data_IF_107273468368
#
_entry.id   IF_107273468368
#
_cell.length_a   1.000
_cell.length_b   1.000
_cell.length_c   1.000
_cell.angle_alpha   90.00
_cell.angle_beta   90.00
_cell.angle_gamma   90.00
#
_symmetry.space_group_name_H-M   'P 1'
#
loop_
_entity.id
_entity.type
_entity.pdbx_description
1 polymer ?
#
# COMPACT_ATOMS: atom_id res chain seq x y z
N UNK A 1 -26.64 7.99 28.81
CA UNK A 1 -26.05 8.25 27.67
C UNK A 1 -25.78 7.13 26.85
N UNK A 2 -26.30 7.53 25.47
CA UNK A 2 -26.65 6.18 24.59
C UNK A 2 -25.09 5.59 23.82
N UNK A 3 -25.82 4.51 24.01
CA UNK A 3 -24.00 3.77 23.03
C UNK A 3 -23.59 4.16 21.91
N UNK A 4 -24.69 4.97 20.90
CA UNK A 4 -23.90 6.00 19.71
C UNK A 4 -23.12 6.62 20.20
N UNK A 5 -23.16 7.15 21.12
CA UNK A 5 -22.09 8.44 21.18
C UNK A 5 -20.56 7.88 21.24
N UNK A 6 -21.03 6.57 22.39
CA UNK A 6 -19.64 6.02 23.16
C UNK A 6 -18.66 5.07 22.25
N UNK A 7 -19.67 4.68 21.27
CA UNK A 7 -18.67 3.65 20.10
C UNK A 7 -17.80 4.47 19.08
N UNK A 8 -17.90 5.35 18.78
CA UNK A 8 -16.89 6.41 18.30
C UNK A 8 -15.38 6.43 18.66
N UNK A 9 -15.81 6.81 20.08
CA UNK A 9 -14.67 7.00 21.21
C UNK A 9 -13.61 5.90 21.47
N UNK A 10 -14.83 4.80 21.73
CA UNK A 10 -13.84 3.55 22.20
C UNK A 10 -13.42 3.31 20.45
N UNK A 11 -13.91 3.04 19.55
CA UNK A 11 -13.03 2.63 18.00
C UNK A 11 -11.60 3.90 17.98
N UNK A 12 -12.19 5.13 18.17
CA UNK A 12 -10.65 5.86 18.33
C UNK A 12 -9.65 5.55 18.77
N UNK A 13 -10.08 5.26 20.33
CA UNK A 13 -9.23 4.89 21.32
C UNK A 13 -8.52 2.97 20.99
N UNK A 14 -9.07 2.24 20.66
CA UNK A 14 -8.60 1.31 20.05
C UNK A 14 -7.97 1.11 19.07
N UNK A 15 -7.93 1.96 17.64
CA UNK A 15 -6.90 2.44 16.46
C UNK A 15 -5.98 2.91 17.44
N UNK A 16 -6.04 4.19 17.97
CA UNK A 16 -4.48 5.33 18.36
C UNK A 16 -3.89 3.67 19.41
N UNK A 17 -4.57 2.97 20.35
CA UNK A 17 -3.80 2.13 21.42
C UNK A 17 -2.97 0.61 20.00
N UNK A 18 -3.71 0.44 19.04
CA UNK A 18 -3.20 -0.54 17.45
C UNK A 18 -2.20 0.25 17.10
N UNK A 19 -2.62 1.50 16.85
CA UNK A 19 -1.65 2.61 16.11
C UNK A 19 -0.19 2.31 16.95
N UNK A 20 -0.18 3.05 17.90
CA UNK A 20 0.99 3.01 19.23
C UNK A 20 1.69 2.21 19.29
N UNK A 21 0.88 0.93 19.63
CA UNK A 21 1.69 -0.51 19.45
C UNK A 21 2.96 -0.95 18.52
N UNK A 22 1.93 -0.57 17.43
CA UNK A 22 2.21 -1.04 16.00
C UNK A 22 4.24 -0.53 15.66
N UNK A 23 3.30 1.48 16.00
CA UNK A 23 4.61 2.61 16.18
C UNK A 23 6.06 1.85 16.65
N UNK A 24 5.74 1.65 17.99
CA UNK A 24 6.81 1.07 19.24
C UNK A 24 7.15 -0.19 18.74
N UNK A 25 6.53 -1.31 18.33
CA UNK A 25 7.03 -2.44 17.75
C UNK A 25 7.66 -2.19 16.51
N UNK A 26 7.74 -1.33 15.32
CA UNK A 26 7.90 -0.93 14.56
C UNK A 26 9.30 -0.04 14.35
N UNK A 27 9.73 0.63 15.31
CA UNK A 27 10.39 1.38 15.61
C UNK A 27 12.04 0.65 16.14
N UNK A 28 11.74 -0.48 16.38
CA UNK A 28 12.67 -1.24 16.92
C UNK A 28 13.01 -2.07 15.88
N UNK A 29 12.80 -2.00 14.90
CA UNK A 29 13.29 -2.85 13.56
C UNK A 29 13.51 -1.76 12.53
N UNK A 30 14.06 -0.78 12.85
CA UNK A 30 14.85 0.61 11.73
C UNK A 30 15.84 0.03 12.09
N UNK A 31 16.67 0.13 10.84
CA UNK A 31 17.59 -0.32 10.24
C UNK A 31 18.96 0.51 11.09
N UNK A 32 20.19 -0.96 11.66
CA UNK A 32 21.23 -0.28 12.15
C UNK A 32 21.73 0.83 11.23
N UNK A 33 22.93 1.49 12.00
CA UNK A 33 23.95 2.29 10.77
C UNK A 33 24.52 1.61 9.93
N UNK A 34 25.02 0.38 9.88
CA UNK A 34 25.39 -0.18 8.61
C UNK A 34 24.92 -0.13 7.73
N UNK A 35 23.58 -0.63 7.81
CA UNK A 35 22.70 -0.82 6.28
C UNK A 35 22.56 0.78 5.80
N UNK A 36 22.43 2.07 6.29
CA UNK A 36 22.10 3.43 5.95
C UNK A 36 22.82 3.99 4.50
N UNK A 37 24.35 3.53 4.41
CA UNK A 37 25.22 3.57 3.16
C UNK A 37 24.42 2.89 1.84
N UNK A 38 24.17 1.49 2.38
CA UNK A 38 23.28 0.66 0.99
C UNK A 38 21.63 1.51 0.91
N UNK A 39 21.05 1.49 2.00
CA UNK A 39 19.84 2.20 1.77
C UNK A 39 19.89 3.51 0.88
N UNK A 40 20.41 4.39 1.23
CA UNK A 40 20.84 5.87 0.03
C UNK A 40 20.89 5.18 -1.05
N UNK A 41 22.03 4.49 -1.58
CA UNK A 41 22.48 4.03 -2.96
C UNK A 41 21.07 3.65 -3.25
N UNK A 42 20.28 2.89 -2.89
CA UNK A 42 19.04 2.15 -3.58
C UNK A 42 17.97 2.95 -3.62
N UNK A 43 18.06 3.73 -2.61
CA UNK A 43 16.90 4.85 -2.92
C UNK A 43 17.22 5.94 -3.93
N UNK A 44 18.72 6.39 -3.70
CA UNK A 44 18.99 6.87 -5.25
C UNK A 44 18.73 6.70 -6.69
N UNK A 45 19.42 5.37 -6.27
CA UNK A 45 19.19 4.28 -7.84
C UNK A 45 17.76 4.03 -8.29
N UNK A 46 17.08 3.71 -7.43
CA UNK A 46 15.58 3.65 -7.83
C UNK A 46 14.44 4.64 -7.63
N UNK A 47 14.86 6.08 -7.53
CA UNK A 47 14.09 7.04 -7.15
C UNK A 47 13.09 7.53 -8.34
N UNK A 48 13.30 6.90 -9.39
CA UNK A 48 12.22 7.29 -10.37
C UNK A 48 11.54 6.36 -10.72
N UNK A 49 11.80 4.83 -10.42
CA UNK A 49 10.75 3.72 -10.02
C UNK A 49 9.71 3.49 -9.37
N UNK A 50 10.31 4.08 -8.12
CA UNK A 50 9.74 4.93 -7.14
C UNK A 50 8.35 6.00 -7.18
N UNK A 51 9.14 7.02 -7.94
CA UNK A 51 7.93 8.30 -7.92
C UNK A 51 7.05 7.69 -9.24
N UNK A 52 7.72 6.83 -9.83
CA UNK A 52 6.41 6.42 -10.84
C UNK A 52 5.42 5.48 -10.19
N UNK A 53 6.07 4.34 -9.41
CA UNK A 53 5.04 3.57 -8.94
C UNK A 53 4.21 4.41 -7.18
N UNK A 54 4.50 5.79 -7.23
CA UNK A 54 3.55 6.21 -6.39
C UNK A 54 2.61 7.23 -6.83
N UNK A 55 2.91 7.40 -8.27
CA UNK A 55 2.16 7.93 -9.11
C UNK A 55 1.40 7.00 -9.53
N UNK A 56 1.73 5.73 -9.76
CA UNK A 56 0.31 4.74 -10.61
C UNK A 56 -0.32 4.53 -9.18
N UNK A 57 -0.12 4.00 -7.75
CA UNK A 57 -0.38 4.21 -6.65
C UNK A 57 -2.07 5.26 -6.78
N UNK A 58 -1.27 6.71 -6.61
CA UNK A 58 -2.11 7.77 -7.05
C UNK A 58 -3.14 7.28 -8.11
N UNK A 59 -2.77 7.11 -9.49
CA UNK A 59 -4.23 6.64 -10.73
C UNK A 59 -4.84 6.00 -9.82
N UNK A 60 -4.23 4.83 -9.46
CA UNK A 60 -5.59 3.89 -8.70
C UNK A 60 -6.08 4.03 -7.64
N UNK A 61 -6.10 5.24 -6.86
CA UNK A 61 -7.26 6.05 -5.89
C UNK A 61 -7.61 6.78 -6.87
N UNK A 62 -7.70 7.41 -7.66
CA UNK A 62 -8.25 8.39 -8.18
C UNK A 62 -9.15 8.00 -9.45
N UNK A 63 -8.96 7.00 -9.91
CA UNK A 63 -9.60 5.59 -10.60
C UNK A 63 -10.67 4.73 -9.51
N UNK A 64 -10.31 4.75 -8.38
CA UNK A 64 -11.36 3.91 -7.48
C UNK A 64 -12.58 5.54 -7.02
N UNK A 65 -12.03 6.46 -6.99
CA UNK A 65 -13.00 7.60 -6.44
C UNK A 65 -13.88 7.49 -7.83
N UNK A 66 -13.70 7.80 -8.79
CA UNK A 66 -14.14 8.18 -10.01
C UNK A 66 -15.10 7.03 -10.19
N UNK A 67 -15.14 6.04 -9.75
CA UNK A 67 -16.03 4.90 -9.58
C UNK A 67 -17.45 5.49 -8.80
N UNK A 68 -17.16 5.49 -7.89
CA UNK A 68 -18.22 6.27 -7.00
C UNK A 68 -18.84 7.52 -7.11
N UNK A 69 -17.84 8.29 -7.47
CA UNK A 69 -18.25 9.93 -8.48
C UNK A 69 -19.23 10.04 -9.41
N UNK A 70 -19.15 8.57 -10.60
CA UNK A 70 -19.99 8.47 -11.56
C UNK A 70 -20.99 8.05 -11.37
N UNK A 71 -21.75 7.57 -10.32
CA UNK A 71 -23.03 6.39 -9.71
C UNK A 71 -22.90 5.66 -10.18
N UNK A 72 -21.59 5.03 -10.65
CA UNK A 72 -21.29 3.60 -11.63
C UNK A 72 -21.52 2.83 -10.04
N UNK A 73 -21.30 3.12 -9.12
CA UNK A 73 -21.21 2.09 -7.99
C UNK A 73 -21.86 2.82 -6.61
N UNK A 74 -23.05 2.10 -6.64
CA UNK A 74 -23.42 2.86 -4.63
C UNK A 74 -22.27 2.47 -3.44
N UNK A 75 -22.19 4.21 -2.84
CA UNK A 75 -20.93 4.11 -1.89
C UNK A 75 -21.35 3.35 -0.98
N UNK A 76 -22.24 1.91 -0.83
CA UNK A 76 -22.33 1.37 -0.27
C UNK A 76 -21.76 -0.25 -0.65
N UNK A 77 -21.40 -0.19 -1.72
CA UNK A 77 -20.68 -1.14 -2.33
C UNK A 77 -19.32 -1.28 -2.18
N UNK A 78 -18.92 -2.49 -1.13
CA UNK A 78 -17.75 -2.58 -1.34
C UNK A 78 -16.65 -3.05 -2.43
N UNK A 79 -17.23 -3.28 -3.34
CA UNK A 79 -16.31 -4.22 -4.40
C UNK A 79 -15.36 -2.93 -5.06
N UNK A 80 -16.12 -1.57 -5.36
CA UNK A 80 -15.41 -0.26 -5.90
C UNK A 80 -14.23 -0.23 -4.72
N UNK A 81 -14.49 -0.39 -3.71
CA UNK A 81 -13.04 -0.40 -2.29
C UNK A 81 -12.21 -1.51 -2.70
N UNK A 82 -12.87 -2.43 -2.87
CA UNK A 82 -11.64 -3.75 -3.29
C UNK A 82 -11.05 -3.55 -4.49
N UNK A 83 -11.73 -2.89 -5.63
CA UNK A 83 -11.18 -2.61 -7.06
C UNK A 83 -10.03 -1.21 -6.85
N UNK A 84 -10.26 -0.27 -5.89
CA UNK A 84 -9.55 1.17 -5.64
C UNK A 84 -7.78 0.33 -4.95
N UNK A 85 -8.52 -0.42 -3.94
CA UNK A 85 -7.35 -0.74 -3.12
C UNK A 85 -6.18 -2.01 -3.77
N UNK A 86 -6.85 -2.78 -4.44
CA UNK A 86 -6.50 -3.61 -5.91
C UNK A 86 -5.18 -2.90 -7.01
N UNK A 87 -5.80 -2.03 -7.10
CA UNK A 87 -5.18 -0.99 -7.76
C UNK A 87 -4.17 -0.09 -7.52
N UNK A 88 -4.40 0.35 -6.69
CA UNK A 88 -3.38 1.03 -5.38
C UNK A 88 -2.10 0.01 -5.77
N UNK A 89 -2.20 -1.14 -5.00
CA UNK A 89 -1.17 -1.84 -5.05
C UNK A 89 -0.58 -2.40 -6.01
N UNK A 90 -1.41 -2.99 -6.72
CA UNK A 90 -0.86 -4.10 -8.30
C UNK A 90 -0.45 -2.30 -9.29
N UNK A 91 -0.92 -1.50 -9.07
CA UNK A 91 -0.31 -0.37 -10.22
C UNK A 91 1.45 -0.26 -9.56
N UNK A 92 1.72 0.50 -8.49
CA UNK A 92 3.25 -0.42 -8.03
C UNK A 92 3.91 -1.04 -8.17
N UNK A 93 3.24 -2.24 -8.10
CA UNK A 93 4.15 -3.76 -8.32
C UNK A 93 4.31 -3.87 -9.91
N UNK A 94 3.86 -3.17 -10.58
CA UNK A 94 3.91 -3.85 -12.00
C UNK A 94 5.08 -2.72 -12.79
N UNK A 95 5.02 -1.29 -12.27
CA UNK A 95 5.73 -0.25 -12.41
C UNK A 95 7.29 -1.16 -11.69
N UNK A 96 7.15 -1.62 -10.39
CA UNK A 96 8.80 -1.86 -10.00
C UNK A 96 9.48 -2.98 -10.95
N UNK A 97 8.24 -4.26 -11.32
CA UNK A 97 8.73 -5.15 -12.15
C UNK A 97 9.46 -4.52 -13.03
N UNK A 98 8.11 -4.02 -13.92
CA UNK A 98 8.77 -3.90 -15.24
C UNK A 98 9.86 -2.50 -15.29
N UNK A 99 10.07 -1.59 -14.33
CA UNK A 99 11.33 -1.05 -14.07
C UNK A 99 12.58 -1.50 -14.08
N UNK A 100 12.15 -2.62 -13.53
CA UNK A 100 13.45 -3.70 -13.43
C UNK A 100 13.79 -5.13 -13.78
N UNK A 101 13.23 -5.04 -14.92
CA UNK A 101 12.98 -6.32 -15.36
C UNK A 101 14.12 -6.39 -16.42
N UNK A 102 15.24 -5.35 -16.52
CA UNK A 102 16.41 -5.69 -17.07
C UNK A 102 17.31 -6.26 -16.27
N UNK A 103 17.49 -5.68 -14.90
CA UNK A 103 18.37 -6.54 -14.31
C UNK A 103 18.05 -7.45 -13.30
N UNK A 104 17.19 -8.43 -14.10
CA UNK A 104 16.48 -9.50 -13.71
C UNK A 104 16.08 -9.46 -12.31
N UNK A 105 16.02 -10.77 -11.16
CA UNK A 105 15.03 -11.04 -9.88
C UNK A 105 15.72 -10.10 -8.94
N UNK A 106 17.06 -9.74 -9.55
CA UNK A 106 17.72 -9.10 -7.88
C UNK A 106 17.16 -7.50 -7.75
N UNK A 107 17.42 -7.21 -9.29
CA UNK A 107 17.18 -5.84 -9.27
C UNK A 107 15.78 -5.45 -8.73
N UNK A 108 14.44 -6.59 -9.02
CA UNK A 108 13.31 -6.42 -9.02
C UNK A 108 12.73 -6.50 -7.61
N UNK A 109 14.11 -7.17 -6.84
CA UNK A 109 13.74 -7.24 -5.15
C UNK A 109 14.48 -6.15 -4.74
N UNK A 110 15.34 -5.55 -5.15
CA UNK A 110 16.36 -4.53 -4.78
C UNK A 110 14.84 -3.17 -5.15
N UNK A 111 14.24 -2.97 -6.02
CA UNK A 111 13.07 -2.09 -6.04
C UNK A 111 11.99 -2.01 -5.42
N UNK A 112 11.75 -3.32 -4.87
CA UNK A 112 10.48 -3.41 -3.61
C UNK A 112 11.31 -3.34 -2.63
N UNK A 113 12.57 -3.23 -1.98
CA UNK A 113 12.66 -3.06 -0.95
C UNK A 113 13.38 -1.43 -0.49
N UNK A 114 13.52 -0.55 -1.63
CA UNK A 114 13.36 0.63 -2.31
C UNK A 114 12.12 0.97 -1.87
N UNK A 115 10.80 0.63 -2.90
CA UNK A 115 9.95 1.00 -2.27
C UNK A 115 9.38 0.88 -0.65
N UNK A 116 10.11 0.07 -0.23
CA UNK A 116 9.17 -0.06 1.33
C UNK A 116 10.29 0.90 2.25
N UNK A 117 11.59 1.36 1.89
CA UNK A 117 12.23 1.90 2.68
C UNK A 117 11.62 3.49 2.15
N UNK A 118 11.08 4.13 0.99
CA UNK A 118 10.56 5.05 0.59
C UNK A 118 8.90 5.46 1.29
N UNK A 119 7.99 4.33 1.73
CA UNK A 119 7.37 4.04 2.62
C UNK A 119 7.17 4.18 3.60
N UNK A 120 8.29 4.03 4.58
CA UNK A 120 8.61 4.03 5.76
C UNK A 120 8.11 2.92 6.74
N UNK A 121 7.89 1.87 5.55
CA UNK A 121 7.14 1.01 6.13
C UNK A 121 7.92 -0.50 6.19
N UNK A 122 7.77 -1.04 7.27
CA UNK A 122 8.87 -2.73 7.12
C UNK A 122 8.54 -3.30 6.02
N UNK A 123 9.17 -4.26 5.16
CA UNK A 123 8.94 -5.39 4.07
C UNK A 123 7.62 -6.12 4.32
N UNK A 124 7.69 -6.68 5.46
CA UNK A 124 7.50 -7.79 6.34
C UNK A 124 5.72 -7.34 6.24
N UNK A 125 5.50 -6.25 6.35
CA UNK A 125 4.05 -6.12 6.54
C UNK A 125 3.57 -5.18 4.74
N UNK A 126 4.15 -4.21 4.34
CA UNK A 126 4.44 -3.64 2.88
C UNK A 126 3.36 -4.94 2.16
N UNK A 127 4.35 -6.02 1.92
CA UNK A 127 4.41 -7.02 1.04
C UNK A 127 3.01 -7.85 1.43
N UNK A 128 3.14 -8.55 2.41
CA UNK A 128 1.35 -9.13 2.72
C UNK A 128 0.27 -7.81 2.61
N UNK A 129 0.25 -6.90 3.27
CA UNK A 129 -0.71 -5.91 2.66
C UNK A 129 -0.87 -5.45 1.16
N UNK A 130 0.06 -5.12 0.57
CA UNK A 130 -0.30 -5.16 -1.06
C UNK A 130 -0.90 -6.62 -1.18
N UNK A 131 -0.47 -7.63 -1.31
CA UNK A 131 -0.60 -8.89 -1.40
C UNK A 131 -2.42 -9.07 -1.24
N UNK A 132 -2.75 -8.74 0.46
CA UNK A 132 -4.28 -8.57 0.46
C UNK A 132 -4.90 -7.75 -0.30
N UNK A 133 -4.61 -6.78 -0.88
CA UNK A 133 -4.83 -5.88 -1.59
C UNK A 133 -5.51 -6.23 -2.57
N UNK A 134 -4.45 -6.66 -3.24
CA UNK A 134 -4.24 -7.07 -4.91
C UNK A 134 -5.28 -8.61 -4.88
N UNK A 135 -5.32 -8.99 -4.12
CA UNK A 135 -6.35 -11.00 -3.76
C UNK A 135 -7.22 -9.81 -3.74
N UNK A 136 -8.08 -9.29 -2.56
CA UNK A 136 -9.27 -8.68 -2.47
C UNK A 136 -9.97 -7.60 -3.86
N UNK A 137 -8.84 -6.96 -4.55
CA UNK A 137 -9.23 -6.45 -5.60
C UNK A 137 -9.68 -7.20 -6.47
N UNK A 138 -8.77 -8.64 -6.92
CA UNK A 138 -9.22 -9.63 -7.83
C UNK A 138 -10.53 -9.86 -7.70
N UNK A 139 -10.91 -10.54 -6.46
CA UNK A 139 -12.05 -10.60 -5.59
C UNK A 139 -13.19 -9.81 -5.91
N UNK A 140 -13.04 -8.78 -5.94
CA UNK A 140 -14.14 -7.72 -6.34
C UNK A 140 -14.12 -7.45 -7.82
N UNK A 141 -13.32 -7.64 -8.60
CA UNK A 141 -13.43 -7.92 -9.80
C UNK A 141 -14.53 -8.79 -10.14
N UNK A 142 -13.94 -9.84 -9.78
CA UNK A 142 -14.90 -11.36 -10.34
C UNK A 142 -16.20 -11.04 -10.30
N UNK A 143 -16.41 -10.14 -8.46
CA UNK A 143 -17.76 -9.89 -8.15
C UNK A 143 -18.52 -8.85 -8.70
N UNK A 144 -17.90 -8.32 -9.18
CA UNK A 144 -18.25 -6.92 -9.95
C UNK A 144 -19.04 -7.42 -12.05
N UNK A 145 -18.14 -8.40 -12.24
CA UNK A 145 -18.26 -8.88 -13.44
C UNK A 145 -19.47 -10.10 -13.35
N UNK A 146 -19.60 -11.13 -12.61
CA UNK A 146 -20.61 -11.79 -12.19
C UNK A 146 -22.34 -11.02 -11.52
#
# INVERSE_FOLDING_TARGET
>A
MDFDTIRPVISGLVGATIAGYLAVRFAKQLPHAAHRAKQKKLAKDQKIVIRVANIGAGIGLVSGLMLYYSGFLDSRDWRGFGLTMGLMALLPMLVIIIGNLRGGLHQVYDGFTAYSLAQKTPSNILFPLMGLMVCGGIWAAIEFVR
#
